data_IF_782837981813
#
_entry.id   IF_782837981813
#
_cell.length_a   1.000
_cell.length_b   1.000
_cell.length_c   1.000
_cell.angle_alpha   90.00
_cell.angle_beta   90.00
_cell.angle_gamma   90.00
#
_symmetry.space_group_name_H-M   'P 1'
#
loop_
_entity.id
_entity.type
_entity.pdbx_description
1 polymer ?
#
# COMPACT_ATOMS: atom_id res chain seq x y z
N UNK A 1 48.61 2.85 14.03
CA UNK A 1 48.24 1.61 13.88
C UNK A 1 47.28 0.94 13.93
N UNK A 2 46.40 1.34 12.86
CA UNK A 2 45.04 1.37 12.96
C UNK A 2 44.55 0.11 12.56
N UNK A 3 44.23 -1.21 12.48
CA UNK A 3 44.07 -2.65 12.02
C UNK A 3 42.37 -2.04 11.31
N UNK A 4 41.91 -1.90 10.16
CA UNK A 4 40.89 -2.59 9.54
C UNK A 4 40.23 -4.07 9.41
N UNK A 5 39.26 -3.83 9.77
CA UNK A 5 39.04 -5.11 9.83
C UNK A 5 37.79 -5.38 8.47
N UNK A 6 38.21 -6.24 7.31
CA UNK A 6 37.13 -6.12 5.89
C UNK A 6 36.67 -8.00 6.68
N UNK A 7 35.27 -7.50 6.64
CA UNK A 7 34.27 -9.07 6.50
C UNK A 7 33.98 -9.36 5.15
N UNK A 8 34.46 -10.42 4.84
CA UNK A 8 34.22 -11.33 3.46
C UNK A 8 32.87 -11.53 3.53
N UNK A 9 31.65 -11.39 3.09
CA UNK A 9 30.37 -12.05 2.49
C UNK A 9 30.67 -13.21 1.32
N UNK A 10 30.32 -14.47 1.77
CA UNK A 10 30.83 -15.79 0.89
C UNK A 10 29.19 -14.91 -0.19
N UNK A 11 29.82 -15.48 -1.94
CA UNK A 11 29.13 -15.86 -2.97
C UNK A 11 28.51 -17.00 -2.84
N UNK A 12 27.19 -17.39 -2.77
CA UNK A 12 26.36 -18.55 -3.52
C UNK A 12 26.09 -18.39 -4.95
N UNK A 13 26.52 -19.58 -5.02
CA UNK A 13 26.25 -19.82 -6.69
C UNK A 13 24.90 -20.47 -6.83
N UNK A 14 24.20 -19.62 -7.58
CA UNK A 14 22.79 -20.20 -7.97
C UNK A 14 23.06 -21.89 -8.52
N UNK A 15 22.62 -22.62 -8.37
CA UNK A 15 22.32 -24.28 -8.88
C UNK A 15 20.94 -24.04 -9.67
N UNK A 16 21.38 -24.57 -11.04
CA UNK A 16 19.96 -24.91 -11.94
C UNK A 16 18.74 -25.42 -11.33
N UNK A 17 17.93 -25.59 -11.25
CA UNK A 17 16.41 -25.89 -11.20
C UNK A 17 16.01 -26.39 -12.77
N UNK A 18 15.87 -27.57 -13.09
CA UNK A 18 15.78 -28.20 -14.12
C UNK A 18 13.88 -28.77 -13.83
N UNK A 19 13.04 -28.28 -14.40
CA UNK A 19 12.26 -28.77 -14.31
C UNK A 19 11.94 -29.97 -15.00
N UNK A 20 10.74 -30.93 -14.27
CA UNK A 20 10.78 -32.05 -15.02
C UNK A 20 9.90 -32.43 -15.91
N UNK A 21 10.02 -33.29 -16.96
CA UNK A 21 9.25 -33.19 -18.43
C UNK A 21 7.77 -34.43 -18.01
N UNK A 22 6.76 -33.66 -17.78
CA UNK A 22 5.52 -34.28 -18.13
C UNK A 22 4.81 -34.59 -19.50
N UNK A 23 4.78 -35.67 -19.82
CA UNK A 23 4.09 -36.34 -20.82
C UNK A 23 2.77 -35.86 -21.03
N UNK A 24 2.38 -35.37 -21.89
CA UNK A 24 1.10 -35.47 -22.16
C UNK A 24 0.38 -36.48 -23.54
N UNK A 25 -0.44 -37.50 -23.17
CA UNK A 25 -0.91 -37.86 -24.04
C UNK A 25 -1.88 -37.16 -25.53
N UNK A 26 -1.34 -37.36 -26.72
CA UNK A 26 -2.05 -36.58 -27.91
C UNK A 26 -3.29 -37.39 -28.40
N UNK A 27 -4.58 -36.73 -28.25
CA UNK A 27 -5.64 -37.57 -28.95
C UNK A 27 -6.51 -36.52 -29.35
N UNK A 28 -6.57 -36.03 -30.91
CA UNK A 28 -7.30 -35.13 -31.46
C UNK A 28 -8.36 -36.01 -32.17
N UNK A 29 -9.63 -35.61 -32.92
CA UNK A 29 -10.03 -34.00 -33.23
C UNK A 29 -11.38 -33.55 -33.04
N UNK A 30 -12.13 -32.58 -33.15
CA UNK A 30 -13.56 -32.22 -33.27
C UNK A 30 -13.32 -30.30 -33.41
N UNK A 31 -14.01 -29.94 -34.63
CA UNK A 31 -13.65 -28.81 -34.88
C UNK A 31 -14.95 -27.76 -34.26
N UNK A 32 -14.37 -26.67 -33.70
CA UNK A 32 -15.00 -26.08 -32.99
C UNK A 32 -14.66 -23.88 -33.51
N UNK A 33 -15.03 -23.67 -34.40
CA UNK A 33 -14.56 -22.22 -35.02
C UNK A 33 -15.15 -21.52 -34.26
N UNK A 34 -14.59 -21.39 -33.25
CA UNK A 34 -14.55 -19.83 -32.47
C UNK A 34 -14.82 -18.73 -33.14
N UNK A 35 -15.74 -17.83 -33.52
CA UNK A 35 -16.14 -16.27 -34.11
C UNK A 35 -15.87 -15.73 -32.56
N UNK A 36 -14.93 -15.42 -32.81
CA UNK A 36 -14.49 -13.62 -31.75
C UNK A 36 -15.22 -12.77 -32.37
N UNK A 37 -16.20 -12.24 -31.83
CA UNK A 37 -16.40 -11.10 -31.98
C UNK A 37 -15.67 -9.34 -31.06
N UNK A 38 -15.88 -8.68 -31.80
CA UNK A 38 -14.77 -7.35 -31.46
C UNK A 38 -16.00 -6.18 -29.88
N UNK A 39 -15.18 -6.37 -28.75
CA UNK A 39 -15.73 -6.19 -27.72
C UNK A 39 -15.97 -4.29 -27.77
N UNK A 40 -16.51 -3.47 -28.22
CA UNK A 40 -17.02 -2.14 -28.72
C UNK A 40 -16.64 -1.61 -27.14
N UNK A 41 -15.73 -1.23 -27.17
CA UNK A 41 -15.96 -0.18 -25.31
C UNK A 41 -16.13 1.52 -25.99
N UNK A 42 -16.98 2.01 -25.27
CA UNK A 42 -17.79 3.03 -25.82
C UNK A 42 -16.56 4.11 -25.16
N UNK A 43 -16.24 4.92 -26.05
CA UNK A 43 -15.20 6.48 -25.89
C UNK A 43 -15.97 7.20 -25.47
N UNK A 44 -16.35 7.95 -24.60
CA UNK A 44 -17.16 9.07 -24.13
C UNK A 44 -15.98 10.05 -24.52
N UNK A 45 -16.27 10.83 -25.38
CA UNK A 45 -15.47 12.20 -25.36
C UNK A 45 -15.52 13.22 -24.47
N UNK A 46 -14.42 13.41 -23.34
CA UNK A 46 -14.34 14.75 -22.40
C UNK A 46 -13.89 15.35 -22.97
N UNK A 47 -14.43 16.45 -23.59
CA UNK A 47 -14.38 17.86 -23.46
C UNK A 47 -13.90 19.08 -22.21
N UNK A 48 -12.39 18.62 -22.38
CA UNK A 48 -12.12 19.66 -21.58
C UNK A 48 -12.36 21.05 -22.23
N UNK A 49 -12.62 22.29 -21.63
CA UNK A 49 -12.45 23.54 -22.17
C UNK A 49 -11.90 24.26 -21.18
N UNK A 50 -10.21 24.17 -21.45
CA UNK A 50 -9.20 25.15 -20.47
C UNK A 50 -10.04 26.51 -19.80
N UNK A 51 -10.08 26.91 -18.90
CA UNK A 51 -10.17 27.89 -17.98
C UNK A 51 -9.03 28.21 -17.98
N UNK A 52 -7.96 29.41 -18.43
CA UNK A 52 -6.78 30.14 -18.00
C UNK A 52 -7.38 30.90 -17.27
N UNK A 53 -7.40 31.08 -15.91
CA UNK A 53 -7.76 32.07 -14.97
C UNK A 53 -6.16 32.64 -13.80
N UNK A 54 -5.55 33.74 -14.54
CA UNK A 54 -4.51 34.10 -13.84
C UNK A 54 -5.20 34.33 -12.42
N UNK A 55 -4.38 34.28 -11.06
CA UNK A 55 -4.21 34.35 -10.07
C UNK A 55 -3.50 35.75 -9.67
N UNK A 56 -3.50 37.12 -9.24
CA UNK A 56 -3.01 37.91 -8.43
C UNK A 56 -4.13 38.41 -7.40
N UNK A 57 -2.68 38.35 -6.35
CA UNK A 57 -3.74 38.57 -4.89
C UNK A 57 -2.23 39.25 -4.14
N UNK A 58 -2.77 40.54 -3.51
CA UNK A 58 -2.21 41.29 -2.87
C UNK A 58 -3.09 40.85 -1.29
N UNK A 59 -1.93 40.69 -0.21
CA UNK A 59 -2.41 40.82 1.05
C UNK A 59 -1.70 41.34 2.16
N UNK A 60 -2.71 42.44 2.68
CA UNK A 60 -2.68 43.22 3.32
C UNK A 60 -3.13 42.63 4.76
N UNK A 61 -2.05 43.08 6.07
CA UNK A 61 -2.63 42.03 7.09
C UNK A 61 -3.83 42.17 7.83
N UNK A 62 -4.07 40.93 8.33
CA UNK A 62 -5.14 40.31 9.68
C UNK A 62 -4.52 39.69 10.39
N UNK A 63 -5.03 39.50 11.78
CA UNK A 63 -4.22 38.96 12.85
C UNK A 63 -4.63 37.21 12.42
N UNK A 64 -4.34 36.30 12.36
CA UNK A 64 -4.84 35.18 12.43
C UNK A 64 -4.00 33.95 13.69
N UNK A 65 -4.71 33.89 14.66
CA UNK A 65 -4.45 32.68 15.96
C UNK A 65 -3.87 31.59 15.35
N UNK A 66 -2.77 31.52 14.60
CA UNK A 66 -2.26 30.13 14.26
C UNK A 66 -2.10 28.91 15.18
N UNK A 67 -3.01 28.56 15.25
CA UNK A 67 -2.59 26.86 15.67
C UNK A 67 -2.38 26.28 14.35
N UNK A 68 -1.17 26.08 13.60
CA UNK A 68 -0.09 25.76 13.06
C UNK A 68 -0.60 24.31 12.99
N UNK A 69 -1.48 23.65 12.64
CA UNK A 69 -1.89 22.07 12.16
C UNK A 69 -0.81 22.49 10.59
N UNK A 70 0.12 22.09 10.74
CA UNK A 70 1.29 21.81 9.91
C UNK A 70 0.91 20.65 8.93
N UNK A 71 -0.36 21.58 7.62
CA UNK A 71 -0.88 20.47 6.61
C UNK A 71 0.39 20.57 5.68
N UNK A 72 0.22 19.47 5.36
CA UNK A 72 1.20 18.18 4.39
C UNK A 72 0.59 18.73 2.77
N UNK A 73 1.26 18.75 2.10
CA UNK A 73 1.23 19.34 1.11
C UNK A 73 1.39 17.88 0.14
N UNK A 74 -0.49 17.15 -0.01
CA UNK A 74 -0.75 16.34 -0.64
C UNK A 74 0.14 15.81 -2.39
N UNK A 75 0.67 14.91 -2.28
CA UNK A 75 1.39 14.53 -3.72
C UNK A 75 -0.12 13.29 -4.43
N UNK A 76 0.08 12.13 -3.84
CA UNK A 76 -0.79 11.44 -4.04
C UNK A 76 -0.78 10.36 -2.91
N UNK A 77 -1.81 9.22 -3.16
CA UNK A 77 -2.43 8.36 -2.24
C UNK A 77 -1.90 7.14 -2.49
N UNK A 78 -1.56 6.19 -1.12
CA UNK A 78 -1.49 4.64 -2.17
C UNK A 78 -2.18 3.80 -0.91
N UNK A 79 -3.09 3.31 -1.57
CA UNK A 79 -3.93 1.68 -1.06
C UNK A 79 -3.43 0.63 -1.44
N UNK A 80 -4.09 0.05 -0.05
CA UNK A 80 -3.78 -1.34 0.12
C UNK A 80 -4.90 -2.10 0.89
N UNK A 81 -4.83 -3.45 1.23
CA UNK A 81 -6.10 -4.42 1.77
C UNK A 81 -5.07 -5.53 2.47
N UNK A 82 -5.28 -5.91 3.63
CA UNK A 82 -4.94 -7.13 4.10
C UNK A 82 -5.59 -7.67 4.86
N UNK A 83 -5.30 -9.55 4.93
CA UNK A 83 -6.18 -10.19 5.66
C UNK A 83 -5.66 -10.63 6.76
N UNK A 84 -6.01 -11.28 7.61
CA UNK A 84 -6.10 -12.25 8.56
C UNK A 84 -6.79 -13.40 8.80
N UNK A 85 -6.82 -14.64 8.13
CA UNK A 85 -7.43 -15.25 8.00
C UNK A 85 -7.87 -16.40 8.48
N UNK A 86 -7.25 -16.33 9.70
CA UNK A 86 -7.47 -17.09 10.82
C UNK A 86 -8.30 -16.43 12.07
N UNK A 87 -8.43 -14.85 11.73
CA UNK A 87 -9.13 -13.80 13.06
C UNK A 87 -8.50 -13.58 14.18
N UNK A 88 -7.51 -13.91 14.13
CA UNK A 88 -6.31 -13.55 15.48
C UNK A 88 -5.81 -12.14 16.25
N UNK A 89 -5.03 -11.95 14.47
CA UNK A 89 -4.03 -10.96 14.97
C UNK A 89 -4.56 -9.53 13.85
N UNK A 90 -5.26 -8.95 14.24
CA UNK A 90 -5.75 -7.81 13.29
C UNK A 90 -4.82 -6.96 13.11
N UNK A 91 -3.62 -6.99 13.83
CA UNK A 91 -2.37 -6.09 13.33
C UNK A 91 -1.44 -6.71 12.30
N UNK A 92 -1.74 -7.99 12.27
CA UNK A 92 -0.86 -8.75 11.20
C UNK A 92 -1.67 -8.29 9.93
N UNK A 93 -3.10 -8.43 9.94
CA UNK A 93 -3.90 -7.61 9.00
C UNK A 93 -3.05 -6.76 8.75
N UNK A 94 -3.87 -5.52 9.84
CA UNK A 94 -2.84 -4.05 9.20
C UNK A 94 -1.58 -4.10 8.46
N UNK A 95 -0.61 -4.62 9.12
CA UNK A 95 0.70 -4.77 8.10
C UNK A 95 0.56 -5.04 7.06
N UNK A 96 -0.16 -6.08 6.55
CA UNK A 96 -0.33 -6.64 5.38
C UNK A 96 -0.53 -5.50 4.46
N UNK A 97 -1.84 -4.93 4.54
CA UNK A 97 -2.49 -3.83 4.48
C UNK A 97 -1.55 -2.26 3.97
N UNK A 98 -0.79 -1.98 5.38
CA UNK A 98 0.06 -1.01 4.96
C UNK A 98 1.21 -1.35 3.68
N UNK A 99 1.60 -2.76 3.71
CA UNK A 99 2.79 -3.45 2.49
C UNK A 99 2.02 -3.08 1.55
N UNK A 100 1.03 -3.80 1.48
CA UNK A 100 0.15 -3.99 0.09
C UNK A 100 0.17 -2.86 -0.43
N UNK A 101 -0.39 -1.84 0.16
CA UNK A 101 -0.33 -0.51 -0.28
C UNK A 101 1.04 0.31 -0.59
N UNK A 102 2.50 -0.34 -0.32
CA UNK A 102 3.68 0.58 -0.48
C UNK A 102 4.78 -0.21 -1.26
N UNK A 103 4.45 -1.61 -1.36
CA UNK A 103 5.28 -2.39 -2.04
C UNK A 103 5.17 -2.44 -3.64
N UNK A 104 4.45 -2.27 -4.13
CA UNK A 104 4.44 -1.92 -5.59
C UNK A 104 4.70 -0.29 -6.65
N UNK A 105 5.15 0.17 -5.44
CA UNK A 105 5.75 1.87 -6.30
C UNK A 105 6.47 2.26 -6.15
N UNK A 106 7.25 2.75 -6.53
CA UNK A 106 8.63 3.70 -6.64
C UNK A 106 8.50 4.98 -6.85
N UNK A 107 9.13 5.59 -5.72
CA UNK A 107 8.93 7.61 -5.76
C UNK A 107 10.49 7.79 -6.08
N UNK A 108 11.51 7.93 -6.83
CA UNK A 108 12.30 8.13 -6.96
C UNK A 108 12.64 10.05 -7.21
N UNK A 109 11.37 10.34 -7.05
CA UNK A 109 11.30 12.08 -7.62
C UNK A 109 12.05 12.58 -5.78
N UNK A 110 11.61 12.33 -4.35
CA UNK A 110 12.06 12.71 -3.72
C UNK A 110 13.96 12.99 -3.34
N UNK A 111 14.33 12.00 -3.86
CA UNK A 111 15.69 11.37 -3.92
C UNK A 111 16.65 11.87 -5.04
N UNK A 112 15.81 12.34 -6.37
CA UNK A 112 16.05 13.16 -7.37
C UNK A 112 16.14 14.74 -7.18
N UNK A 113 15.32 15.36 -6.44
CA UNK A 113 14.89 16.72 -6.61
C UNK A 113 14.66 17.06 -7.34
N UNK A 114 13.72 16.19 -7.88
CA UNK A 114 12.40 16.86 -8.96
C UNK A 114 11.47 17.09 -8.37
N UNK A 115 10.97 17.57 -7.27
CA UNK A 115 9.95 18.57 -6.08
C UNK A 115 10.79 19.48 -5.94
N UNK A 116 10.56 20.87 -5.95
CA UNK A 116 11.35 21.99 -6.36
C UNK A 116 11.47 22.14 -4.87
N UNK A 117 12.35 22.99 -3.79
CA UNK A 117 12.64 23.35 -2.40
C UNK A 117 12.45 21.51 -1.68
N UNK A 118 12.33 20.64 -1.74
CA UNK A 118 11.85 19.45 -0.72
C UNK A 118 13.07 18.33 -1.15
N UNK A 119 13.54 17.99 -0.18
CA UNK A 119 14.63 17.10 -0.17
C UNK A 119 13.94 15.52 0.15
N UNK A 120 14.82 14.60 0.29
CA UNK A 120 14.37 13.62 0.71
C UNK A 120 14.18 13.09 1.85
N UNK A 121 14.37 14.02 2.90
CA UNK A 121 14.34 14.05 4.40
C UNK A 121 12.32 14.95 4.79
N UNK A 122 12.28 14.68 3.53
CA UNK A 122 11.01 16.20 3.77
C UNK A 122 9.20 15.07 3.21
N UNK A 123 10.07 14.05 3.10
CA UNK A 123 8.91 12.54 2.49
C UNK A 123 7.87 12.91 4.16
N UNK A 124 6.72 12.81 4.22
CA UNK A 124 5.83 12.93 5.37
C UNK A 124 4.69 11.76 4.73
N UNK A 125 4.31 11.48 5.87
CA UNK A 125 3.11 10.24 5.59
C UNK A 125 1.95 10.46 6.70
N UNK A 126 0.65 10.37 5.67
CA UNK A 126 -0.71 10.59 7.12
C UNK A 126 -1.23 9.48 6.72
N UNK A 127 -1.24 8.27 7.29
CA UNK A 127 -2.05 6.87 7.27
C UNK A 127 -3.25 6.98 7.78
N UNK A 128 -4.52 6.43 7.29
CA UNK A 128 -5.76 5.71 7.60
C UNK A 128 -5.98 4.57 7.58
N UNK A 129 -6.27 3.61 8.71
CA UNK A 129 -7.33 2.53 8.58
C UNK A 129 -8.34 2.46 8.88
N UNK A 130 -9.25 1.31 8.16
CA UNK A 130 -10.23 1.12 8.06
C UNK A 130 -10.14 0.03 9.29
N UNK A 131 -10.53 -0.17 10.46
CA UNK A 131 -10.48 -1.39 11.16
C UNK A 131 -11.97 -1.59 11.93
N UNK A 132 -12.47 -3.05 11.95
CA UNK A 132 -13.53 -3.29 12.46
C UNK A 132 -13.28 -2.63 13.61
N UNK A 133 -14.48 -2.13 14.05
CA UNK A 133 -14.50 -1.23 15.60
C UNK A 133 -14.56 -2.24 16.73
N UNK A 134 -14.68 -3.36 16.68
CA UNK A 134 -14.35 -3.98 17.94
C UNK A 134 -13.08 -4.74 17.94
N UNK A 135 -12.41 -4.48 17.33
CA UNK A 135 -11.08 -4.90 17.07
C UNK A 135 -10.11 -3.59 16.89
N UNK A 136 -10.11 -2.59 17.09
CA UNK A 136 -9.62 -1.50 16.96
C UNK A 136 -8.76 -1.31 18.30
N UNK A 137 -9.08 -2.08 19.39
CA UNK A 137 -8.23 -1.40 20.53
C UNK A 137 -7.33 -2.77 21.22
N UNK A 138 -7.33 -3.95 19.75
CA UNK A 138 -6.27 -5.13 19.77
C UNK A 138 -5.39 -4.89 18.97
N UNK A 139 -5.95 -3.26 17.61
CA UNK A 139 -4.27 -2.89 16.96
C UNK A 139 -3.13 -2.51 17.69
N UNK A 140 -2.02 -2.91 17.46
CA UNK A 140 -0.47 -2.43 17.49
C UNK A 140 0.01 -1.75 16.36
N UNK A 141 -0.77 -0.18 17.00
CA UNK A 141 -0.51 0.77 16.12
C UNK A 141 1.08 0.98 15.95
N UNK A 142 1.85 0.88 17.34
CA UNK A 142 4.06 0.83 17.00
C UNK A 142 3.89 -0.26 15.96
N UNK A 143 3.85 -0.98 16.16
CA UNK A 143 3.93 -2.27 15.42
C UNK A 143 3.50 -2.11 13.53
N UNK A 144 2.28 -1.44 13.17
CA UNK A 144 2.40 -0.99 11.83
C UNK A 144 3.07 0.07 11.42
N UNK A 145 3.17 1.13 12.69
CA UNK A 145 4.06 2.34 12.01
C UNK A 145 5.21 1.58 11.17
N UNK A 146 6.06 0.63 11.87
CA UNK A 146 7.42 0.10 11.87
C UNK A 146 7.14 -0.66 10.40
N UNK A 147 5.78 -0.54 9.34
CA UNK A 147 6.16 -1.03 8.22
C UNK A 147 6.67 -0.22 7.35
N UNK A 148 6.58 0.84 7.22
CA UNK A 148 7.00 2.23 6.64
C UNK A 148 8.62 2.30 6.69
N UNK A 149 9.42 2.10 5.83
CA UNK A 149 10.78 2.09 5.57
C UNK A 149 11.68 4.04 5.26
N UNK A 150 10.61 4.48 5.00
CA UNK A 150 10.70 5.98 4.61
C UNK A 150 9.58 6.92 5.32
N UNK A 151 10.13 8.19 5.30
CA UNK A 151 9.13 8.98 5.35
C UNK A 151 8.88 9.37 6.77
N UNK A 152 8.34 10.72 7.36
CA UNK A 152 8.04 11.11 8.90
C UNK A 152 6.51 10.46 8.73
N UNK A 153 5.99 9.77 9.51
CA UNK A 153 4.56 9.41 10.20
C UNK A 153 3.96 10.87 11.19
N UNK A 154 3.55 12.07 10.37
CA UNK A 154 3.03 13.08 10.96
C UNK A 154 1.49 12.41 11.53
N UNK A 155 0.76 11.90 10.64
CA UNK A 155 -0.39 11.17 11.32
C UNK A 155 -0.79 10.28 11.04
N UNK A 156 -1.53 9.37 12.01
CA UNK A 156 -2.09 7.80 11.82
C UNK A 156 -3.05 7.69 12.74
N UNK A 157 -4.45 7.42 11.74
CA UNK A 157 -5.75 7.66 12.10
C UNK A 157 -6.05 6.46 12.06
N UNK A 158 -7.26 5.41 12.87
CA UNK A 158 -7.87 4.57 12.96
C UNK A 158 -9.32 4.97 12.71
N UNK A 159 -10.01 4.30 12.15
CA UNK A 159 -11.30 4.45 11.68
C UNK A 159 -12.51 3.12 12.03
N UNK A 160 -13.80 3.31 11.46
CA UNK A 160 -14.46 2.27 11.63
C UNK A 160 -14.21 2.19 10.30
N UNK A 161 -14.31 0.66 10.00
CA UNK A 161 -14.42 0.19 8.09
C UNK A 161 -13.57 -1.37 8.45
N UNK A 162 -13.55 -1.62 7.40
CA UNK A 162 -12.76 -3.11 7.25
C UNK A 162 -13.97 -4.31 6.90
N UNK A 163 -13.68 -5.37 7.39
CA UNK A 163 -14.83 -6.80 7.40
C UNK A 163 -14.28 -7.31 8.07
N UNK A 164 -15.30 -7.71 9.35
CA UNK A 164 -14.96 -9.69 9.43
C UNK A 164 -16.47 -10.33 9.18
N UNK A 165 -15.54 -10.97 8.39
CA UNK A 165 -16.64 -12.21 7.80
C UNK A 165 -15.57 -13.84 8.10
N UNK A 166 -16.71 -15.01 7.81
CA UNK A 166 -16.35 -16.41 8.22
C UNK A 166 -15.39 -16.63 7.26
N UNK A 167 -14.21 -17.22 7.48
CA UNK A 167 -13.57 -18.34 6.59
C UNK A 167 -13.79 -19.21 6.31
N UNK A 168 -15.03 -19.57 7.44
CA UNK A 168 -15.70 -21.32 6.39
C UNK A 168 -14.97 -22.27 7.25
N UNK A 169 -13.65 -21.72 7.60
CA UNK A 169 -13.12 -23.50 8.62
C UNK A 169 -12.55 -22.80 9.88
N UNK A 170 -12.92 -23.34 10.49
CA UNK A 170 -12.29 -23.42 11.76
C UNK A 170 -10.46 -24.33 11.90
N UNK A 171 -9.69 -24.08 12.43
CA UNK A 171 -8.39 -25.17 11.89
C UNK A 171 -7.58 -24.68 13.26
N UNK A 172 -8.28 -25.99 14.11
CA UNK A 172 -7.55 -25.84 16.00
C UNK A 172 -5.97 -26.04 15.75
N UNK A 173 -5.73 -26.65 15.21
CA UNK A 173 -4.44 -27.09 15.19
C UNK A 173 -3.47 -26.22 14.91
N UNK A 174 -3.74 -24.81 13.66
CA UNK A 174 -3.20 -23.38 13.60
C UNK A 174 -3.72 -22.60 14.89
N UNK A 175 -4.60 -22.75 15.49
CA UNK A 175 -4.62 -22.01 16.86
C UNK A 175 -5.83 -20.91 16.64
N UNK A 176 -6.57 -21.66 15.70
CA UNK A 176 -7.79 -20.72 15.54
C UNK A 176 -8.60 -21.03 16.76
N UNK A 177 -9.25 -19.53 17.35
CA UNK A 177 -10.24 -19.72 18.18
C UNK A 177 -11.86 -19.22 17.94
N UNK A 178 -12.16 -19.10 16.68
CA UNK A 178 -13.19 -19.14 15.69
C UNK A 178 -13.47 -19.30 14.17
N UNK A 179 -13.84 -18.92 13.28
CA UNK A 179 -13.48 -18.47 12.43
C UNK A 179 -13.81 -17.49 11.85
N UNK A 180 -13.52 -16.52 12.04
CA UNK A 180 -13.26 -14.53 11.52
C UNK A 180 -12.14 -15.18 10.89
N UNK A 181 -12.43 -14.45 9.55
CA UNK A 181 -11.64 -13.62 9.32
C UNK A 181 -11.53 -12.24 9.22
N UNK A 182 -10.40 -11.19 9.78
CA UNK A 182 -10.16 -10.23 9.62
C UNK A 182 -9.45 -9.39 8.21
N UNK A 183 -10.38 -8.26 7.25
CA UNK A 183 -9.98 -7.68 6.48
C UNK A 183 -9.55 -5.70 7.11
N UNK A 184 -8.52 -5.41 6.47
CA UNK A 184 -8.25 -4.24 7.24
C UNK A 184 -7.74 -3.22 5.43
N UNK A 185 -8.42 -1.92 5.34
CA UNK A 185 -8.18 -1.41 4.28
C UNK A 185 -6.88 -0.10 4.78
N UNK A 186 -5.55 0.04 4.02
CA UNK A 186 -5.15 0.85 4.22
C UNK A 186 -5.09 2.13 3.29
N UNK A 187 -5.01 3.43 3.52
CA UNK A 187 -4.93 4.17 2.45
C UNK A 187 -3.60 5.35 3.55
N UNK A 188 -2.46 5.77 2.59
CA UNK A 188 -1.26 6.21 2.99
C UNK A 188 -1.09 7.57 2.14
N UNK A 189 -1.05 8.68 2.68
CA UNK A 189 -1.27 9.29 1.97
C UNK A 189 0.44 10.07 1.84
N UNK A 190 0.90 10.36 0.57
CA UNK A 190 2.07 11.00 0.68
C UNK A 190 2.57 12.50 0.12
N UNK A 191 3.08 13.46 0.75
CA UNK A 191 3.47 14.80 0.94
C UNK A 191 4.37 15.10 1.27
N UNK A 192 4.74 16.44 1.40
CA UNK A 192 5.72 17.29 2.32
C UNK A 192 5.60 18.49 3.23
#
# INVERSE_FOLDING_TARGET
>A
MTASVVLKFPVFTVTEFRPLDRQIPKNHPSNSVKTYLPLKTPRFPRQVKARTTLMEAAQSGSSVNTSTNASMKLLFVEMGVGYDQHGQDITAAAMRACRDAISSNSIPAFRRGSIPGVTFGQMKLQIKLGVPHSLQQSLDIRRVKSVFPYGEIVKFEVVDGGMICSSGVLVEEMGDKNDDCYIVNAAVYVGY
#
